data_IF_674531470538
#
_entry.id   IF_674531470538
#
_cell.length_a   1.000
_cell.length_b   1.000
_cell.length_c   1.000
_cell.angle_alpha   90.00
_cell.angle_beta   90.00
_cell.angle_gamma   90.00
#
_symmetry.space_group_name_H-M   'P 1'
#
loop_
_entity.id
_entity.type
_entity.pdbx_description
1 polymer ?
#
# COMPACT_ATOMS: atom_id res chain seq x y z
N UNK A 1 9.60 28.16 10.36
CA UNK A 1 8.46 27.38 11.20
C UNK A 1 9.60 25.79 11.15
N UNK A 2 9.53 24.88 11.48
CA UNK A 2 10.22 23.63 11.45
C UNK A 2 9.16 22.68 11.75
N UNK A 3 9.21 22.02 10.19
CA UNK A 3 8.09 20.80 10.52
C UNK A 3 9.04 19.72 11.01
N UNK A 4 8.50 18.77 11.58
CA UNK A 4 9.55 17.13 12.40
C UNK A 4 9.06 16.37 10.48
N UNK A 5 9.87 16.12 10.46
CA UNK A 5 9.57 14.91 8.64
C UNK A 5 9.08 13.99 9.66
N UNK A 6 8.00 12.69 8.73
CA UNK A 6 7.77 11.90 8.96
C UNK A 6 8.49 11.02 8.17
N UNK A 7 9.57 11.57 7.54
CA UNK A 7 10.25 10.40 6.54
C UNK A 7 9.65 9.00 6.65
N UNK A 8 9.07 8.79 4.78
CA UNK A 8 8.55 7.14 4.92
C UNK A 8 9.04 7.18 3.59
N UNK A 9 9.11 5.43 2.89
CA UNK A 9 8.94 5.24 1.66
C UNK A 9 6.93 4.98 1.01
N UNK A 10 6.38 5.84 0.34
CA UNK A 10 4.99 5.96 -0.68
C UNK A 10 4.66 4.74 -0.64
N UNK A 11 5.99 4.11 -1.73
CA UNK A 11 6.10 2.81 -2.30
C UNK A 11 6.75 1.63 -1.48
N UNK A 12 5.89 0.52 -1.40
CA UNK A 12 6.29 -0.47 -0.82
C UNK A 12 5.60 -1.79 -1.22
N UNK A 13 6.26 -2.82 -1.82
CA UNK A 13 5.61 -4.02 -1.98
C UNK A 13 6.02 -5.07 -2.60
N UNK A 14 5.52 -6.27 -2.66
CA UNK A 14 6.37 -7.73 -3.22
C UNK A 14 5.64 -7.69 -4.82
N UNK A 15 5.88 -8.37 -5.89
CA UNK A 15 4.94 -8.89 -6.94
C UNK A 15 4.12 -9.43 -6.48
N UNK A 16 2.89 -8.91 -7.83
CA UNK A 16 1.93 -9.81 -7.82
C UNK A 16 2.10 -11.24 -8.20
N UNK A 17 1.27 -11.95 -8.32
CA UNK A 17 0.88 -13.42 -9.44
C UNK A 17 0.14 -12.77 -10.27
N UNK A 18 0.29 -13.75 -11.51
CA UNK A 18 -0.01 -13.62 -12.89
C UNK A 18 -2.04 -13.13 -12.92
N UNK A 19 -2.68 -13.74 -11.88
CA UNK A 19 -4.05 -13.80 -11.82
C UNK A 19 -4.06 -13.06 -10.57
N UNK A 20 -3.62 -12.07 -9.91
CA UNK A 20 -3.72 -10.87 -9.13
C UNK A 20 -3.44 -9.81 -10.20
N UNK A 21 -2.85 -9.71 -11.45
CA UNK A 21 -2.45 -8.80 -12.30
C UNK A 21 -3.26 -8.86 -13.41
N UNK A 22 -4.25 -9.37 -13.49
CA UNK A 22 -4.95 -9.80 -14.50
C UNK A 22 -6.61 -9.39 -14.06
N UNK A 23 -6.67 -9.90 -12.49
CA UNK A 23 -8.02 -9.20 -11.85
C UNK A 23 -6.93 -7.36 -11.87
N UNK A 24 -6.75 -7.10 -11.65
CA UNK A 24 -5.92 -5.74 -10.96
C UNK A 24 -6.72 -5.07 -12.79
N UNK A 25 -6.02 -5.35 -13.58
CA UNK A 25 -6.07 -4.82 -15.10
C UNK A 25 -7.56 -4.83 -15.36
N UNK A 26 -8.56 -5.47 -14.59
CA UNK A 26 -9.98 -5.58 -14.91
C UNK A 26 -10.37 -4.78 -14.41
N UNK A 27 -9.94 -4.76 -13.12
CA UNK A 27 -10.46 -3.68 -12.17
C UNK A 27 -10.49 -2.35 -12.47
N UNK A 28 -9.19 -1.79 -13.24
CA UNK A 28 -8.53 -0.60 -13.50
C UNK A 28 -9.53 -0.23 -14.92
N UNK A 29 -9.45 -1.23 -15.85
CA UNK A 29 -10.53 -1.02 -16.94
C UNK A 29 -11.70 -0.63 -17.16
N UNK A 30 -12.40 -1.20 -15.95
CA UNK A 30 -13.85 -1.17 -15.80
C UNK A 30 -14.00 0.20 -15.15
N UNK A 31 -13.19 0.57 -14.30
CA UNK A 31 -12.92 2.19 -13.31
C UNK A 31 -12.95 3.32 -14.77
N UNK A 32 -12.02 2.87 -15.97
CA UNK A 32 -11.64 4.35 -16.97
C UNK A 32 -13.08 4.09 -17.35
N UNK A 33 -13.40 3.25 -18.11
CA UNK A 33 -15.14 2.77 -19.21
C UNK A 33 -16.12 3.41 -18.21
N UNK A 34 -16.37 2.92 -17.08
CA UNK A 34 -17.46 3.72 -16.00
C UNK A 34 -16.96 5.06 -15.96
N UNK A 35 -15.84 5.69 -15.87
CA UNK A 35 -15.06 7.15 -15.80
C UNK A 35 -15.05 8.18 -17.18
N UNK A 36 -14.97 7.48 -18.46
CA UNK A 36 -14.86 7.91 -19.73
C UNK A 36 -15.43 8.89 -19.71
N UNK A 37 -16.05 9.19 -19.07
CA UNK A 37 -17.35 11.10 -19.38
C UNK A 37 -16.44 12.06 -19.22
N UNK A 38 -15.68 11.84 -18.16
CA UNK A 38 -14.48 12.68 -17.49
C UNK A 38 -13.54 13.25 -18.54
N UNK A 39 -13.65 13.01 -19.63
CA UNK A 39 -12.23 12.77 -20.55
C UNK A 39 -10.62 13.22 -20.71
N UNK A 40 -10.27 12.50 -19.12
CA UNK A 40 -8.82 11.60 -18.53
C UNK A 40 -9.28 10.44 -18.27
N UNK A 41 -7.83 9.89 -17.95
CA UNK A 41 -7.49 9.00 -17.65
C UNK A 41 -7.82 8.56 -15.84
N UNK A 42 -8.51 7.82 -15.09
CA UNK A 42 -8.51 7.84 -14.11
C UNK A 42 -8.29 6.65 -13.55
N UNK A 43 -7.15 5.83 -14.03
CA UNK A 43 -6.58 4.62 -13.60
C UNK A 43 -5.66 4.20 -14.51
N UNK A 44 -4.37 3.71 -14.26
CA UNK A 44 -3.53 3.33 -14.83
C UNK A 44 -2.79 1.59 -14.61
N UNK A 45 -4.10 0.68 -15.31
CA UNK A 45 -3.96 -0.37 -15.35
C UNK A 45 -2.23 -0.97 -15.58
N UNK A 46 -1.92 -1.96 -14.62
CA UNK A 46 -0.74 -2.10 -15.10
C UNK A 46 0.07 -3.09 -16.43
N UNK A 47 -0.15 -2.30 -17.14
CA UNK A 47 -0.31 -3.33 -18.70
C UNK A 47 1.30 -2.95 -18.85
N UNK A 48 2.14 -3.27 -20.15
CA UNK A 48 3.19 -3.03 -20.46
C UNK A 48 3.22 -1.68 -20.91
N UNK A 49 2.84 -1.21 -21.80
CA UNK A 49 2.34 0.32 -22.49
C UNK A 49 2.54 1.53 -21.01
N UNK A 50 2.05 1.23 -19.74
CA UNK A 50 1.88 1.60 -18.89
C UNK A 50 3.23 1.69 -17.73
N UNK A 51 4.27 0.84 -18.00
CA UNK A 51 5.50 0.95 -17.30
C UNK A 51 6.21 2.19 -17.82
N UNK A 52 6.78 2.67 -16.63
CA UNK A 52 7.40 3.89 -15.97
C UNK A 52 8.88 3.18 -15.96
N UNK A 53 10.09 4.28 -16.32
CA UNK A 53 11.08 4.12 -16.13
C UNK A 53 11.90 5.11 -16.37
N UNK A 54 11.18 6.11 -15.54
CA UNK A 54 11.87 7.47 -15.26
C UNK A 54 12.31 8.32 -16.40
N UNK A 55 13.85 8.59 -16.05
CA UNK A 55 14.21 9.35 -17.43
C UNK A 55 14.62 8.71 -18.04
N UNK A 56 14.55 7.53 -19.02
CA UNK A 56 14.58 6.86 -19.45
C UNK A 56 14.05 6.56 -20.90
N UNK A 57 15.20 6.67 -21.89
CA UNK A 57 14.08 6.84 -23.61
C UNK A 57 13.63 5.59 -23.81
N UNK A 58 12.45 5.97 -24.78
CA UNK A 58 11.62 4.80 -25.25
C UNK A 58 11.60 3.73 -25.24
N UNK A 59 13.00 3.07 -25.98
CA UNK A 59 13.35 1.85 -25.87
C UNK A 59 13.66 0.91 -24.97
N UNK A 60 14.56 1.81 -23.62
CA UNK A 60 14.36 1.19 -22.57
C UNK A 60 13.23 0.98 -21.83
N UNK A 61 12.41 2.02 -22.22
CA UNK A 61 10.96 2.11 -21.70
C UNK A 61 10.42 0.77 -21.89
N UNK A 62 10.32 0.93 -23.34
CA UNK A 62 9.63 -0.64 -23.95
C UNK A 62 9.86 -2.15 -23.26
N UNK A 63 11.20 -2.06 -23.29
CA UNK A 63 11.93 -3.08 -22.85
C UNK A 63 11.78 -3.56 -21.68
N UNK A 64 11.96 -2.30 -20.30
CA UNK A 64 11.20 -2.46 -19.17
C UNK A 64 9.62 -3.29 -18.55
N UNK A 65 9.05 -2.57 -19.65
CA UNK A 65 7.51 -3.02 -19.57
C UNK A 65 7.30 -4.61 -20.37
N UNK A 66 7.97 -4.60 -21.27
CA UNK A 66 7.80 -6.02 -21.50
C UNK A 66 8.86 -7.73 -20.81
N UNK A 67 9.45 -7.06 -19.84
CA UNK A 67 10.19 -7.40 -18.27
C UNK A 67 9.76 -7.61 -17.63
N UNK A 68 8.45 -7.30 -17.51
CA UNK A 68 7.48 -7.14 -16.92
C UNK A 68 7.50 -6.25 -15.55
N UNK A 69 8.31 -5.01 -15.85
CA UNK A 69 7.61 -4.05 -14.89
C UNK A 69 6.49 -3.36 -15.06
N UNK A 70 6.00 -2.79 -14.15
CA UNK A 70 4.23 -2.37 -14.22
C UNK A 70 4.42 -0.90 -13.21
N UNK A 71 3.43 -0.20 -13.54
CA UNK A 71 2.93 1.08 -12.94
C UNK A 71 2.45 -0.24 -11.16
N UNK A 72 2.71 0.35 -9.84
CA UNK A 72 2.14 -0.32 -8.66
C UNK A 72 1.57 0.47 -7.99
N UNK A 73 -0.18 0.75 -8.52
CA UNK A 73 -0.61 2.01 -7.58
C UNK A 73 -1.00 0.96 -6.31
N UNK A 74 -1.67 1.37 -5.31
CA UNK A 74 -2.47 0.85 -4.08
C UNK A 74 -3.39 -0.26 -4.13
N UNK A 75 -2.90 -1.67 -3.72
CA UNK A 75 -4.16 -2.60 -3.48
C UNK A 75 -4.21 -2.95 -2.25
N UNK A 76 -5.20 -3.85 -2.49
CA UNK A 76 -5.07 -4.23 -0.96
C UNK A 76 -4.57 -5.35 -0.93
N UNK A 77 -4.20 -6.59 -1.99
CA UNK A 77 -3.75 -7.46 -1.83
C UNK A 77 -2.10 -7.61 -1.65
N UNK A 78 -1.14 -6.74 -1.98
CA UNK A 78 -0.10 -6.51 -1.96
C UNK A 78 0.54 -4.98 -1.23
N UNK A 79 -0.21 -4.15 -1.26
CA UNK A 79 0.45 -2.93 -0.62
C UNK A 79 0.42 -1.80 -2.07
N UNK A 80 1.90 -1.72 -2.14
CA UNK A 80 2.27 -0.58 -3.88
C UNK A 80 2.33 0.67 -3.06
N UNK A 81 1.71 1.06 -3.63
CA UNK A 81 1.94 3.04 -3.60
C UNK A 81 0.69 3.56 -2.50
N UNK A 82 1.04 2.69 -1.13
CA UNK A 82 0.08 2.96 -0.07
C UNK A 82 -0.02 4.10 0.84
N UNK A 83 1.17 5.38 0.59
CA UNK A 83 1.05 6.14 1.19
C UNK A 83 1.22 6.77 2.28
N UNK A 84 1.71 5.50 3.12
CA UNK A 84 1.21 5.57 4.64
C UNK A 84 2.20 6.64 5.77
N UNK A 85 2.12 7.56 5.74
CA UNK A 85 3.59 8.59 6.64
C UNK A 85 3.68 7.80 7.85
N UNK A 86 3.28 7.19 8.62
CA UNK A 86 3.73 6.66 10.24
C UNK A 86 4.50 4.92 9.90
N UNK A 87 4.54 4.74 8.32
CA UNK A 87 6.03 3.69 8.05
C UNK A 87 7.56 3.98 7.93
N UNK A 88 7.72 5.36 9.01
CA UNK A 88 8.72 5.98 9.08
C UNK A 88 10.27 4.88 10.20
N UNK A 89 10.89 5.53 10.53
CA UNK A 89 11.85 4.75 11.44
C UNK A 89 11.66 3.57 12.36
N UNK A 90 12.21 2.32 11.94
CA UNK A 90 11.50 1.59 13.45
C UNK A 90 10.30 0.63 13.22
N UNK A 91 9.22 1.00 11.68
CA UNK A 91 8.33 0.20 11.71
C UNK A 91 8.23 -0.83 11.23
N UNK A 92 7.65 -1.86 11.08
CA UNK A 92 7.77 -3.01 10.93
C UNK A 92 6.89 -3.28 9.78
N UNK A 93 6.60 -3.80 8.23
CA UNK A 93 5.62 -4.11 7.33
C UNK A 93 5.85 -5.65 7.22
N UNK A 94 4.83 -6.50 7.47
CA UNK A 94 4.73 -7.66 7.10
C UNK A 94 3.64 -7.70 4.94
N UNK A 95 4.59 -8.41 4.39
CA UNK A 95 4.31 -8.57 3.14
C UNK A 95 3.38 -9.80 2.68
N UNK A 96 2.30 -10.03 2.23
CA UNK A 96 2.31 -11.21 1.52
C UNK A 96 3.47 -11.37 -0.23
N UNK A 97 3.87 -13.04 0.02
CA UNK A 97 4.39 -13.29 -1.01
C UNK A 97 3.88 -13.95 -2.11
N UNK A 98 3.59 -13.50 -3.52
CA UNK A 98 2.90 -13.82 -4.07
C UNK A 98 3.31 -14.85 -5.35
N UNK A 99 4.78 -14.67 -5.60
CA UNK A 99 5.85 -15.27 -6.53
C UNK A 99 7.17 -15.94 -6.01
N UNK A 100 7.84 -16.78 -6.29
CA UNK A 100 9.20 -17.14 -6.27
C UNK A 100 10.12 -15.64 -5.99
N UNK A 101 11.20 -15.55 -5.20
CA UNK A 101 11.72 -14.44 -4.68
C UNK A 101 11.50 -12.85 -4.28
N UNK A 102 9.86 -12.81 -4.16
CA UNK A 102 9.18 -11.84 -3.41
C UNK A 102 9.06 -10.64 -4.74
N UNK A 103 10.48 -10.23 -5.37
CA UNK A 103 10.87 -9.07 -6.15
C UNK A 103 10.38 -7.73 -5.05
N UNK A 104 10.93 -7.83 -3.81
CA UNK A 104 10.18 -6.23 -3.23
C UNK A 104 10.64 -5.46 -4.34
N UNK A 105 10.12 -4.56 -3.87
CA UNK A 105 10.04 -2.82 -4.57
C UNK A 105 10.19 -1.66 -3.44
N UNK A 106 10.32 -0.86 -3.46
CA UNK A 106 10.27 0.59 -2.59
C UNK A 106 11.23 1.70 -3.71
N UNK A 107 10.55 2.61 -3.02
CA UNK A 107 10.35 4.17 -3.66
C UNK A 107 9.53 5.14 -3.36
N UNK A 108 9.14 6.17 -4.00
CA UNK A 108 8.53 7.15 -3.63
C UNK A 108 8.58 7.67 -2.57
N UNK A 109 10.26 8.20 -1.65
CA UNK A 109 9.89 8.83 -0.40
C UNK A 109 9.42 10.01 -0.27
N UNK A 110 8.46 10.16 0.89
CA UNK A 110 8.25 11.57 1.28
C UNK A 110 8.77 11.68 2.47
N UNK A 111 8.89 13.15 2.70
CA UNK A 111 9.77 13.64 3.66
C UNK A 111 8.90 14.41 4.82
N UNK A 112 7.10 14.62 4.39
CA UNK A 112 5.98 14.35 4.78
C UNK A 112 5.14 14.33 4.56
N UNK A 113 3.77 14.09 5.39
CA UNK A 113 2.57 13.52 4.69
C UNK A 113 1.44 14.02 5.52
N UNK A 114 0.00 14.50 5.12
CA UNK A 114 -1.52 14.41 5.99
C UNK A 114 -1.58 13.32 5.76
N UNK A 115 -2.66 12.78 6.43
CA UNK A 115 -3.57 11.57 6.23
C UNK A 115 -4.32 11.60 5.05
N UNK A 116 -4.69 10.65 4.98
CA UNK A 116 -5.91 10.42 3.51
C UNK A 116 -5.05 11.03 2.61
N UNK A 117 -4.37 10.70 1.51
CA UNK A 117 -4.14 11.18 0.69
C UNK A 117 -4.94 10.20 -0.88
N UNK A 118 -5.47 11.00 -1.36
CA UNK A 118 -6.50 10.89 -2.25
C UNK A 118 -6.50 11.63 -3.40
N UNK A 119 -5.44 12.43 -3.35
CA UNK A 119 -5.90 13.60 -4.09
C UNK A 119 -4.71 13.16 -5.48
N UNK A 120 -4.12 12.25 -5.66
CA UNK A 120 -2.80 11.92 -6.64
C UNK A 120 -1.02 12.82 -5.94
N UNK A 121 -1.00 13.94 -5.43
CA UNK A 121 -0.03 14.40 -5.20
C UNK A 121 0.18 15.03 -3.73
N UNK A 122 -0.75 14.73 -2.67
CA UNK A 122 -0.65 14.72 -1.21
C UNK A 122 0.27 14.93 0.04
N UNK A 123 1.54 14.56 -0.40
CA UNK A 123 3.00 14.22 0.19
C UNK A 123 3.94 15.54 -0.82
N UNK A 124 5.41 15.78 0.81
CA UNK A 124 6.49 15.91 -0.07
C UNK A 124 7.25 15.31 -0.44
N UNK A 125 7.47 14.98 -1.32
CA UNK A 125 8.45 14.08 -2.20
C UNK A 125 9.53 14.32 -2.27
N UNK A 126 10.58 13.40 -1.59
CA UNK A 126 11.98 13.64 -1.72
C UNK A 126 12.66 11.96 -2.60
N UNK A 127 14.20 13.05 -2.56
CA UNK A 127 15.39 11.78 -2.49
C UNK A 127 16.06 11.38 -1.64
N UNK A 128 16.35 10.37 -1.46
CA UNK A 128 17.10 9.95 -0.27
C UNK A 128 17.64 8.55 -0.23
N UNK A 129 17.75 8.09 0.83
CA UNK A 129 18.58 6.64 1.26
C UNK A 129 17.82 5.51 2.07
N UNK A 130 17.34 4.74 2.30
CA UNK A 130 16.11 3.66 2.90
C UNK A 130 17.33 2.45 3.13
N UNK A 131 17.11 2.41 4.73
CA UNK A 131 18.19 0.76 5.40
C UNK A 131 16.59 0.16 5.71
N UNK A 132 16.63 -0.89 4.89
CA UNK A 132 15.72 -2.37 5.49
C UNK A 132 16.26 -3.18 5.84
N UNK A 133 15.91 -3.94 6.77
CA UNK A 133 16.00 -5.47 7.20
C UNK A 133 14.65 -6.47 6.60
N UNK A 134 14.97 -7.15 6.06
CA UNK A 134 14.56 -8.21 5.51
C UNK A 134 14.40 -9.60 6.50
N UNK A 135 13.17 -9.71 6.39
CA UNK A 135 13.68 -11.29 6.72
C UNK A 135 12.14 -12.40 6.03
N UNK A 136 12.24 -13.96 5.94
CA UNK A 136 10.87 -14.59 6.12
C UNK A 136 10.48 -15.12 6.44
N UNK A 137 9.56 -15.00 6.54
CA UNK A 137 8.47 -15.91 7.62
C UNK A 137 7.41 -16.87 6.82
N UNK A 138 8.53 -18.20 6.58
CA UNK A 138 7.55 -18.80 5.98
C UNK A 138 6.35 -19.78 6.54
N UNK A 139 4.97 -19.72 5.68
CA UNK A 139 3.89 -19.54 6.23
C UNK A 139 2.77 -18.78 6.52
N UNK A 140 3.80 -17.71 6.60
CA UNK A 140 3.20 -16.35 7.37
C UNK A 140 1.89 -15.70 6.25
N UNK A 141 1.21 -15.94 5.80
CA UNK A 141 0.55 -15.63 5.08
C UNK A 141 -1.06 -16.67 5.72
N UNK A 142 -0.94 -17.60 5.71
CA UNK A 142 -1.97 -18.96 6.39
C UNK A 142 -1.43 -18.25 8.29
N UNK A 143 -0.61 -17.95 8.53
CA UNK A 143 -0.37 -18.11 10.30
C UNK A 143 -1.36 -16.82 10.29
N UNK A 144 -0.94 -16.03 9.49
CA UNK A 144 -1.39 -14.35 10.24
C UNK A 144 -2.72 -14.41 9.35
N UNK A 145 -3.22 -15.25 8.76
CA UNK A 145 -4.36 -14.99 7.89
C UNK A 145 -4.55 -14.03 7.05
N UNK A 146 -3.31 -13.63 6.23
CA UNK A 146 -3.14 -12.54 5.79
C UNK A 146 -3.53 -12.15 3.90
N UNK A 147 -4.59 -11.09 4.23
CA UNK A 147 -5.36 -10.77 2.92
C UNK A 147 -5.09 -9.49 2.31
N UNK A 148 -4.21 -8.90 2.86
CA UNK A 148 -3.59 -7.62 2.36
C UNK A 148 -1.98 -7.55 3.34
N UNK A 149 -0.91 -6.65 3.46
CA UNK A 149 -0.22 -6.08 4.06
C UNK A 149 -0.41 -5.61 5.69
N UNK A 150 0.58 -5.78 6.74
CA UNK A 150 0.04 -5.63 7.74
C UNK A 150 1.07 -4.62 8.36
N UNK A 151 0.98 -3.33 9.26
CA UNK A 151 1.74 -2.39 9.38
C UNK A 151 1.42 -2.51 10.93
N UNK A 152 2.71 -1.76 11.16
CA UNK A 152 3.20 -1.75 12.71
C UNK A 152 3.69 -0.41 12.79
N UNK A 153 4.01 0.18 13.15
CA UNK A 153 4.40 1.49 13.35
C UNK A 153 5.68 1.43 14.25
N UNK A 154 6.63 2.54 14.19
CA UNK A 154 7.97 2.50 15.16
C UNK A 154 7.55 2.56 16.43
N UNK A 155 8.66 2.28 17.36
CA UNK A 155 8.03 2.37 19.15
C UNK A 155 7.74 3.44 19.19
N UNK A 156 7.97 4.51 18.82
CA UNK A 156 7.61 6.09 19.26
C UNK A 156 6.78 6.31 17.84
N UNK A 157 5.54 6.59 17.92
CA UNK A 157 4.87 7.05 16.94
C UNK A 157 4.25 8.71 16.79
N UNK A 158 4.94 9.93 16.04
CA UNK A 158 5.11 11.13 16.71
C UNK A 158 3.86 11.72 17.10
N UNK A 159 2.77 11.77 16.43
CA UNK A 159 1.05 11.48 16.50
C UNK A 159 0.88 11.30 17.94
N UNK A 160 1.00 9.93 18.10
CA UNK A 160 0.29 9.80 19.43
C UNK A 160 1.36 8.92 20.58
N UNK A 161 2.89 9.18 20.08
CA UNK A 161 3.82 9.41 21.54
C UNK A 161 3.94 7.52 21.55
N UNK A 162 5.10 6.80 22.63
CA UNK A 162 4.73 6.10 22.90
C UNK A 162 3.71 4.72 23.18
N UNK A 163 4.02 3.91 22.64
CA UNK A 163 2.59 2.84 22.42
C UNK A 163 3.07 1.85 21.97
N UNK A 164 2.10 0.89 21.66
CA UNK A 164 1.79 0.07 20.97
C UNK A 164 0.69 0.27 19.84
N UNK A 165 0.78 0.11 18.71
CA UNK A 165 0.15 0.75 17.57
C UNK A 165 0.12 -0.82 16.38
N UNK A 166 -1.01 -0.79 16.18
CA UNK A 166 -0.74 -1.62 14.60
C UNK A 166 -2.07 -0.03 13.37
N UNK A 167 -1.67 -0.34 12.52
CA UNK A 167 -2.32 0.02 11.50
C UNK A 167 -2.82 -0.71 10.36
N UNK A 168 -4.21 -0.48 9.97
CA UNK A 168 -5.00 -1.35 9.12
C UNK A 168 -5.42 -0.17 7.68
N UNK A 169 -4.96 -0.32 6.73
CA UNK A 169 -4.92 0.40 5.57
C UNK A 169 -6.35 -0.27 4.70
N UNK A 170 -6.58 0.76 4.39
CA UNK A 170 -8.14 0.52 3.20
C UNK A 170 -7.99 1.08 2.26
N UNK A 171 -8.46 0.68 1.08
CA UNK A 171 -8.72 0.63 -0.25
C UNK A 171 -9.76 1.27 -0.93
N UNK A 172 -10.01 1.70 -1.84
CA UNK A 172 -10.85 2.22 -2.57
C UNK A 172 -11.54 0.53 -3.27
N UNK A 173 -11.51 -0.17 -2.60
CA UNK A 173 -12.19 -1.52 -3.62
C UNK A 173 -13.09 -2.59 -2.35
N UNK A 174 -14.42 -1.76 -2.98
CA UNK A 174 -15.99 -2.57 -1.98
C UNK A 174 -15.23 -4.21 -1.86
N UNK A 175 -16.29 -4.78 -1.17
CA UNK A 175 -16.18 -6.37 -0.55
C UNK A 175 -16.39 -7.21 -1.89
N UNK A 176 -16.76 -7.06 -2.40
CA UNK A 176 -17.39 -7.47 -3.81
C UNK A 176 -16.20 -7.53 -5.11
N UNK A 177 -14.98 -6.71 -4.24
CA UNK A 177 -14.05 -6.64 -5.22
C UNK A 177 -14.07 -5.30 -6.58
N UNK A 178 -14.88 -4.66 -6.27
CA UNK A 178 -14.90 -3.68 -7.26
C UNK A 178 -14.13 -2.34 -6.89
N UNK A 179 -13.45 -1.56 -7.84
CA UNK A 179 -12.85 -0.82 -7.28
C UNK A 179 -13.44 0.73 -8.10
N UNK A 180 -13.54 1.56 -6.73
CA UNK A 180 -13.91 2.64 -6.52
C UNK A 180 -12.87 3.91 -7.09
N UNK A 181 -13.38 5.18 -7.87
CA UNK A 181 -12.22 6.60 -7.95
C UNK A 181 -12.79 7.09 -7.06
N UNK A 182 -11.69 7.76 -6.45
CA UNK A 182 -11.17 8.31 -5.21
C UNK A 182 -12.28 8.39 -4.18
N UNK A 183 -12.94 7.49 -3.90
CA UNK A 183 -13.81 6.90 -2.60
C UNK A 183 -13.49 6.57 -1.42
N UNK A 184 -12.89 7.82 -0.94
CA UNK A 184 -12.41 7.69 0.67
C UNK A 184 -13.32 6.51 1.63
N UNK A 185 -15.19 7.46 1.24
CA UNK A 185 -16.01 6.13 2.35
C UNK A 185 -15.59 4.39 1.75
N UNK A 186 -15.59 4.17 1.05
CA UNK A 186 -15.22 2.80 0.73
C UNK A 186 -14.17 1.95 1.54
N UNK A 187 -12.61 3.23 0.79
CA UNK A 187 -11.62 2.76 1.26
C UNK A 187 -11.98 3.09 3.14
N UNK A 188 -12.41 3.97 3.87
CA UNK A 188 -12.55 3.90 5.37
C UNK A 188 -13.29 2.66 5.87
N UNK A 189 -14.59 2.47 4.92
CA UNK A 189 -15.05 0.78 5.36
C UNK A 189 -14.51 -0.36 5.49
N UNK A 190 -13.80 -0.26 4.07
CA UNK A 190 -12.48 -1.19 4.42
C UNK A 190 -11.29 -1.63 5.52
N UNK A 191 -10.90 -0.39 5.88
CA UNK A 191 -10.28 -0.44 6.90
C UNK A 191 -10.99 -0.52 8.41
N UNK A 192 -11.81 -0.04 8.83
CA UNK A 192 -12.76 -0.18 10.10
C UNK A 192 -13.24 -1.82 9.72
N UNK A 193 -14.01 -2.67 8.69
CA UNK A 193 -14.23 -4.14 9.02
C UNK A 193 -12.78 -4.88 9.01
N UNK A 194 -11.83 -4.74 8.20
CA UNK A 194 -10.70 -5.18 8.89
C UNK A 194 -10.37 -5.04 10.39
N UNK A 195 -10.75 -4.23 11.10
CA UNK A 195 -9.75 -3.93 12.51
C UNK A 195 -10.76 -4.86 13.07
N UNK A 196 -12.27 -4.49 12.58
CA UNK A 196 -13.13 -5.68 13.35
C UNK A 196 -12.86 -7.25 12.81
N UNK A 197 -12.49 -7.61 11.80
CA UNK A 197 -12.06 -8.64 12.08
C UNK A 197 -10.91 -9.34 12.78
N UNK A 198 -10.09 -8.25 12.63
CA UNK A 198 -8.89 -8.37 13.59
C UNK A 198 -9.11 -8.72 15.36
N UNK A 199 -9.98 -7.59 15.70
CA UNK A 199 -10.34 -7.10 17.17
C UNK A 199 -10.77 -8.61 17.65
N UNK A 200 -12.17 -9.19 16.56
CA UNK A 200 -12.49 -10.49 16.60
C UNK A 200 -11.47 -11.58 17.06
N UNK A 201 -10.56 -11.88 16.06
CA UNK A 201 -10.07 -12.94 15.98
C UNK A 201 -8.87 -13.27 16.96
N UNK A 202 -8.13 -11.60 17.39
CA UNK A 202 -7.54 -11.80 18.09
C UNK A 202 -7.38 -11.50 19.78
N UNK A 203 -8.50 -10.53 19.83
CA UNK A 203 -9.35 -9.87 21.03
C UNK A 203 -9.43 -10.32 22.28
N UNK A 204 -9.44 -11.82 22.36
CA UNK A 204 -9.06 -12.34 23.74
C UNK A 204 -7.59 -12.44 23.85
N UNK A 205 -6.65 -12.28 23.23
CA UNK A 205 -5.38 -12.21 23.34
C UNK A 205 -4.80 -10.94 23.77
N UNK A 206 -5.66 -9.35 23.38
CA UNK A 206 -5.93 -8.23 23.68
C UNK A 206 -6.01 -7.66 24.90
N UNK A 207 -7.09 -8.47 25.87
CA UNK A 207 -7.01 -8.35 27.07
C UNK A 207 -6.23 -8.33 28.14
N UNK A 208 -4.53 -9.29 27.76
CA UNK A 208 -3.71 -8.92 28.32
C UNK A 208 -2.32 -7.99 27.44
N UNK A 209 -2.79 -6.90 26.66
CA UNK A 209 -2.17 -5.59 26.29
C UNK A 209 -3.14 -4.83 25.86
N UNK A 210 -2.97 -3.88 26.50
CA UNK A 210 -4.19 -2.86 25.74
C UNK A 210 -4.02 -2.11 24.46
N UNK A 211 -4.38 -2.15 23.43
CA UNK A 211 -4.36 -1.52 22.16
C UNK A 211 -5.17 -0.17 22.88
N UNK A 212 -3.66 0.64 23.12
CA UNK A 212 -4.70 2.00 23.50
C UNK A 212 -5.06 2.81 22.36
N UNK A 213 -4.87 2.55 21.01
CA UNK A 213 -5.36 2.92 20.08
C UNK A 213 -5.78 2.50 18.19
N UNK A 214 -6.39 2.17 18.31
CA UNK A 214 -6.95 1.81 16.30
C UNK A 214 -6.77 3.14 15.75
N UNK A 215 -6.06 3.39 14.96
CA UNK A 215 -5.71 4.40 14.19
C UNK A 215 -6.74 4.23 12.80
N UNK A 216 -7.34 4.93 12.23
CA UNK A 216 -7.84 4.70 10.63
C UNK A 216 -7.48 5.71 9.76
#
# INVERSE_FOLDING_TARGET
MRFPGLIHPGILGCAPSAEILEEWNRREGELIETHSHLGRDVAKPPLSQNAHAGAADAEVAKRVGEQGARTIPGRPEHGGNCDIKNLSRGSKVYLPVHVPGAKFSVGDLHFSQGDGEISFCGAIEMAGCITLKFSVMKGGVKKLDMKSPIYIPGAVEPNFGPGRFIYFEGFSVDEQGKQHFLDATVAYRQTVLRAIEYLRRYGECLCVAPIEKIVC
#
